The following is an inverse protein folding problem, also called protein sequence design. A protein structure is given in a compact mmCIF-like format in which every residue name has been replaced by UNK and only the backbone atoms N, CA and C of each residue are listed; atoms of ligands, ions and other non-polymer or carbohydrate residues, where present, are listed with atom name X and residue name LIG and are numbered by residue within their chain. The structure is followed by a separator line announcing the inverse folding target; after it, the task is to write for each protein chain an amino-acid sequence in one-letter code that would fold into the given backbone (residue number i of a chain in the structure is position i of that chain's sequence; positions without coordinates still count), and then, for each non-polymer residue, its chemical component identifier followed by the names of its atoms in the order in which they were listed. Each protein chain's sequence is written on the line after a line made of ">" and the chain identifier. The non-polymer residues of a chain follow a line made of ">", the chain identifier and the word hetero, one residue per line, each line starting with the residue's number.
data_IF_044838692966
#
_entry.id   IF_044838692966
#
_cell.length_a   1.000
_cell.length_b   1.000
_cell.length_c   1.000
_cell.angle_alpha   90.00
_cell.angle_beta   90.00
_cell.angle_gamma   90.00
#
_symmetry.space_group_name_H-M   'P 1'
#
loop_
_entity.id
_entity.type
_entity.pdbx_description
1 polymer ?
#
# COMPACT_ATOMS: atom_id res chain seq x y z
N UNK A 1 49.74 10.53 -10.78
CA UNK A 1 49.06 9.15 -9.74
C UNK A 1 48.16 9.82 -8.11
N UNK A 2 48.04 10.80 -7.63
CA UNK A 2 47.99 11.44 -6.80
C UNK A 2 46.58 11.48 -6.34
N UNK A 3 46.13 12.34 -8.06
CA UNK A 3 44.75 12.59 -8.53
C UNK A 3 44.01 11.57 -8.48
N UNK A 4 44.33 10.32 -9.19
CA UNK A 4 43.34 9.13 -9.45
C UNK A 4 43.17 8.60 -7.71
N UNK A 5 43.87 8.49 -7.01
CA UNK A 5 44.09 7.85 -5.77
C UNK A 5 42.62 8.63 -5.23
N UNK A 6 43.34 9.86 -5.06
CA UNK A 6 42.13 11.16 -4.61
C UNK A 6 40.41 11.19 -4.95
N UNK A 7 40.48 10.64 -6.66
CA UNK A 7 38.76 10.42 -6.96
C UNK A 7 38.38 8.81 -6.44
N UNK A 8 39.17 7.94 -6.48
CA UNK A 8 38.89 6.50 -6.10
C UNK A 8 38.37 6.57 -4.67
N UNK A 9 38.85 7.35 -3.69
CA UNK A 9 38.10 7.86 -2.44
C UNK A 9 37.24 8.46 -2.24
N UNK A 10 36.90 9.55 -3.21
CA UNK A 10 36.05 10.65 -3.10
C UNK A 10 34.80 9.31 -3.72
N UNK A 11 34.68 8.44 -4.62
CA UNK A 11 33.82 7.98 -4.97
C UNK A 11 33.61 6.79 -4.43
N UNK A 12 34.47 6.23 -3.21
CA UNK A 12 34.37 5.01 -2.44
C UNK A 12 33.70 5.68 -1.34
N UNK A 13 33.63 6.87 -1.02
CA UNK A 13 33.07 7.64 0.36
C UNK A 13 31.76 8.12 -0.10
N UNK A 14 31.11 8.24 -1.13
CA UNK A 14 30.14 8.21 -2.27
C UNK A 14 29.29 7.22 -2.13
N UNK A 15 29.79 5.96 -2.53
CA UNK A 15 29.02 4.80 -2.48
C UNK A 15 28.82 4.42 -0.97
N UNK A 16 30.23 4.54 -0.10
CA UNK A 16 29.95 4.36 1.53
C UNK A 16 28.45 5.04 1.91
N UNK A 17 28.54 6.56 1.43
CA UNK A 17 27.55 7.39 1.88
C UNK A 17 25.83 6.20 1.67
N UNK A 18 26.04 6.60 0.25
CA UNK A 18 24.86 5.67 -0.40
C UNK A 18 24.31 4.76 0.08
N UNK A 19 25.21 3.89 0.40
CA UNK A 19 24.90 2.49 1.40
C UNK A 19 24.64 2.67 2.43
N UNK A 20 25.28 3.79 3.38
CA UNK A 20 24.67 3.98 4.90
C UNK A 20 22.77 4.96 4.87
N UNK A 21 22.86 5.45 4.02
CA UNK A 21 21.58 6.05 3.59
C UNK A 21 20.38 5.12 3.18
N UNK A 22 20.67 4.01 2.50
CA UNK A 22 19.88 3.01 2.33
C UNK A 22 19.08 2.43 3.01
N UNK A 23 20.44 1.60 3.92
CA UNK A 23 20.30 0.78 5.31
C UNK A 23 19.67 1.72 6.11
N UNK A 24 19.80 2.92 6.45
CA UNK A 24 18.81 3.97 7.24
C UNK A 24 17.63 3.69 6.69
N UNK A 25 16.97 3.89 5.39
CA UNK A 25 15.59 3.51 4.81
C UNK A 25 15.03 2.63 5.32
N UNK A 26 15.51 1.86 4.71
CA UNK A 26 15.04 -0.13 4.91
C UNK A 26 15.38 -0.19 6.60
N UNK A 27 15.54 0.62 7.70
CA UNK A 27 15.39 0.34 8.85
C UNK A 27 14.37 1.42 9.22
N UNK A 28 13.97 2.27 8.45
CA UNK A 28 12.87 3.29 8.41
C UNK A 28 11.77 3.10 8.09
N UNK A 29 11.97 1.64 6.95
CA UNK A 29 10.67 1.41 6.47
C UNK A 29 10.38 0.13 7.89
N UNK A 30 11.06 -0.66 8.00
CA UNK A 30 10.86 -1.83 9.32
C UNK A 30 10.27 -1.25 10.24
N UNK A 31 10.86 -0.02 11.05
CA UNK A 31 10.07 0.70 12.36
C UNK A 31 9.07 1.07 12.26
N UNK A 32 8.48 1.92 10.45
CA UNK A 32 6.94 2.19 10.79
C UNK A 32 5.85 0.66 10.50
N UNK A 33 7.01 0.13 10.06
CA UNK A 33 6.23 -1.19 9.79
C UNK A 33 5.61 -1.62 10.87
N UNK A 34 6.07 -1.89 12.11
CA UNK A 34 6.16 -2.46 13.39
C UNK A 34 5.52 -1.24 14.31
N UNK A 35 4.68 0.24 13.73
CA UNK A 35 4.30 1.11 14.78
C UNK A 35 2.86 0.74 14.85
N UNK A 36 2.22 1.08 16.03
CA UNK A 36 0.68 0.74 16.46
C UNK A 36 0.41 2.57 16.28
N UNK A 37 -1.12 1.94 15.58
CA UNK A 37 -1.74 3.46 15.07
C UNK A 37 -3.02 3.48 15.71
N UNK A 38 -3.37 4.50 15.98
CA UNK A 38 -5.09 4.90 16.05
C UNK A 38 -5.55 4.79 14.97
N UNK A 39 -6.63 3.74 14.73
CA UNK A 39 -7.56 4.12 13.78
C UNK A 39 -9.25 4.72 14.19
N UNK A 40 -9.58 5.58 13.68
CA UNK A 40 -11.02 6.78 13.90
C UNK A 40 -11.71 5.55 12.64
N UNK A 41 -13.12 5.83 13.34
CA UNK A 41 -14.72 5.36 12.62
C UNK A 41 -14.13 6.68 10.97
N UNK A 42 -14.75 6.14 10.19
CA UNK A 42 -14.49 6.93 8.93
C UNK A 42 -15.40 6.34 7.69
N UNK A 43 -15.99 6.83 6.68
CA UNK A 43 -16.83 6.98 6.01
C UNK A 43 -16.62 5.38 5.18
N UNK A 44 -15.27 5.31 4.62
CA UNK A 44 -15.19 4.05 4.26
C UNK A 44 -13.81 3.34 4.94
N UNK A 45 -13.73 2.44 3.85
CA UNK A 45 -12.51 1.24 4.21
C UNK A 45 -12.14 1.00 2.71
N UNK A 46 -10.67 1.52 2.85
CA UNK A 46 -9.77 1.60 0.92
C UNK A 46 -9.05 0.19 1.26
N UNK A 47 -9.39 -0.93 0.30
CA UNK A 47 -8.54 -2.25 0.44
C UNK A 47 -7.65 -2.11 -0.77
N UNK A 48 -6.21 -1.65 -0.93
CA UNK A 48 -5.32 -1.78 -1.50
C UNK A 48 -4.90 -3.47 -2.39
N UNK A 49 -5.10 -3.47 -3.58
CA UNK A 49 -4.86 -4.39 -4.40
C UNK A 49 -3.42 -4.99 -4.01
N UNK A 50 -3.25 -6.29 -4.34
CA UNK A 50 -2.01 -6.97 -3.85
C UNK A 50 -1.37 -7.81 -5.21
N UNK A 51 -2.26 -9.07 -5.30
CA UNK A 51 -2.49 -9.93 -6.66
C UNK A 51 -3.25 -10.75 -6.23
N UNK A 52 -3.92 -11.58 -7.60
CA UNK A 52 -4.45 -12.39 -8.04
C UNK A 52 -3.99 -13.75 -8.29
N UNK A 53 -4.36 -15.07 -7.81
CA UNK A 53 -3.35 -16.32 -8.25
C UNK A 53 -4.19 -16.72 -9.80
N UNK A 54 -3.29 -17.42 -10.15
CA UNK A 54 -4.26 -17.69 -11.49
C UNK A 54 -5.31 -18.80 -11.48
N UNK A 55 -5.14 -19.12 -10.77
CA UNK A 55 -6.36 -19.69 -10.02
C UNK A 55 -7.64 -19.32 -9.83
N UNK A 56 -7.01 -17.73 -9.66
CA UNK A 56 -8.32 -16.94 -9.40
C UNK A 56 -8.38 -16.48 -7.90
N UNK A 57 -7.88 -17.61 -6.67
CA UNK A 57 -7.65 -17.02 -5.50
C UNK A 57 -6.61 -15.89 -5.20
N UNK A 58 -7.54 -15.52 -3.80
CA UNK A 58 -6.44 -14.32 -3.72
C UNK A 58 -5.39 -15.05 -3.38
N UNK A 59 -4.19 -14.21 -3.56
CA UNK A 59 -2.64 -14.13 -2.76
C UNK A 59 -2.75 -13.81 -1.40
N UNK A 60 -1.82 -14.47 -0.35
CA UNK A 60 -1.91 -14.82 1.04
C UNK A 60 -2.05 -13.15 1.75
N UNK A 61 -0.73 -11.86 0.58
CA UNK A 61 -0.75 -10.51 0.45
C UNK A 61 -2.40 -10.02 0.28
N UNK A 62 -2.89 -10.75 -0.20
CA UNK A 62 -4.27 -9.92 -0.37
C UNK A 62 -5.37 -10.40 0.23
N UNK A 63 -5.35 -11.81 0.71
CA UNK A 63 -5.95 -12.46 1.43
C UNK A 63 -6.01 -11.54 2.63
N UNK A 64 -4.63 -11.22 3.79
CA UNK A 64 -4.57 -10.84 4.76
C UNK A 64 -5.44 -9.32 4.94
N UNK A 65 -5.00 -8.70 3.86
CA UNK A 65 -5.49 -7.12 3.64
C UNK A 65 -7.46 -7.28 3.46
N UNK A 66 -7.82 -7.61 2.97
CA UNK A 66 -9.19 -8.52 3.29
C UNK A 66 -10.02 -8.93 4.56
N UNK A 67 -8.97 -9.52 5.05
CA UNK A 67 -9.36 -10.36 6.18
C UNK A 67 -9.46 -9.35 7.52
N UNK A 68 -8.23 -8.18 7.22
CA UNK A 68 -7.98 -6.98 7.98
C UNK A 68 -9.27 -6.15 7.80
N UNK A 69 -9.27 -5.54 6.79
CA UNK A 69 -11.14 -4.69 6.15
C UNK A 69 -12.21 -5.24 6.82
N UNK A 70 -12.41 -6.87 6.27
CA UNK A 70 -13.23 -7.08 6.91
C UNK A 70 -13.26 -7.19 8.40
N UNK A 71 -12.63 -7.54 9.24
CA UNK A 71 -12.40 -7.08 10.93
C UNK A 71 -12.94 -5.61 10.97
N UNK A 72 -12.30 -4.87 10.39
CA UNK A 72 -13.02 -3.47 10.81
C UNK A 72 -13.82 -3.05 10.39
N UNK A 73 -14.62 -3.52 9.37
CA UNK A 73 -16.10 -3.59 8.78
C UNK A 73 -16.83 -4.22 9.72
N UNK A 74 -16.52 -5.41 10.78
CA UNK A 74 -17.66 -6.08 11.55
C UNK A 74 -17.31 -5.05 12.94
N UNK A 75 -16.35 -4.39 13.35
CA UNK A 75 -16.11 -3.83 14.37
C UNK A 75 -17.02 -2.63 14.23
N UNK A 76 -18.30 -2.08 13.26
CA UNK A 76 -18.06 -1.27 12.35
C UNK A 76 -17.50 0.55 12.38
N UNK A 77 -16.31 0.09 12.40
CA UNK A 77 -15.16 1.39 11.95
C UNK A 77 -15.72 1.82 10.46
N UNK A 78 -16.44 1.42 9.82
CA UNK A 78 -16.92 1.60 8.63
C UNK A 78 -17.99 1.33 8.12
N UNK A 79 -19.22 2.14 6.91
CA UNK A 79 -20.34 1.26 6.75
C UNK A 79 -19.87 0.37 5.59
N UNK A 80 -18.82 1.05 4.70
CA UNK A 80 -18.72 0.71 3.20
C UNK A 80 -17.29 0.46 2.91
N UNK A 81 -16.77 -0.35 1.66
CA UNK A 81 -15.30 -0.75 1.59
C UNK A 81 -15.28 0.01 0.19
N UNK A 82 -14.16 0.33 -0.64
CA UNK A 82 -13.83 0.18 -1.50
C UNK A 82 -12.78 -0.17 -2.34
N UNK A 83 -12.61 -1.34 -2.92
CA UNK A 83 -11.74 -2.43 -3.11
C UNK A 83 -11.56 -2.07 -4.53
N UNK A 84 -9.47 -1.71 -4.69
CA UNK A 84 -8.83 -1.34 -5.38
C UNK A 84 -8.13 -2.33 -6.16
N UNK A 85 -8.17 -2.17 -7.47
CA UNK A 85 -7.04 -2.91 -8.30
C UNK A 85 -7.57 -3.11 -9.73
N UNK A 86 -6.53 -3.28 -10.74
CA UNK A 86 -7.39 -3.55 -11.93
C UNK A 86 -6.76 -5.08 -12.14
N UNK A 87 -7.05 -5.29 -13.41
CA UNK A 87 -6.36 -6.97 -13.68
C UNK A 87 -4.61 -6.36 -14.35
N UNK A 88 -3.92 -7.54 -13.41
CA UNK A 88 -2.72 -7.79 -13.33
C UNK A 88 -1.97 -8.38 -14.94
N UNK A 89 -1.40 -8.48 -15.81
CA UNK A 89 -0.97 -9.33 -17.14
C UNK A 89 -1.13 -10.46 -16.66
N UNK A 90 -0.96 -11.51 -15.62
CA UNK A 90 -0.80 -12.48 -15.16
C UNK A 90 -2.38 -13.56 -14.30
N UNK A 91 -2.72 -12.30 -14.54
CA UNK A 91 -3.93 -12.07 -13.07
C UNK A 91 -5.71 -12.51 -14.02
N UNK A 92 -6.41 -13.78 -13.81
CA UNK A 92 -7.65 -13.98 -14.85
C UNK A 92 -8.85 -12.74 -14.51
N UNK A 93 -8.49 -12.32 -13.62
CA UNK A 93 -9.66 -11.23 -12.96
C UNK A 93 -9.10 -9.83 -12.50
N UNK A 94 -9.70 -8.65 -12.46
CA UNK A 94 -9.37 -7.73 -11.41
C UNK A 94 -9.05 -8.05 -10.22
N UNK A 95 -7.98 -7.46 -9.50
CA UNK A 95 -8.16 -7.79 -7.70
C UNK A 95 -9.02 -6.97 -7.24
N UNK A 96 -9.99 -5.81 -7.89
CA UNK A 96 -11.20 -5.37 -7.15
C UNK A 96 -12.18 -6.65 -7.00
N UNK A 97 -12.40 -6.92 -8.13
CA UNK A 97 -13.33 -8.03 -8.79
C UNK A 97 -13.35 -8.98 -7.48
N UNK A 98 -11.93 -9.53 -7.64
CA UNK A 98 -11.94 -10.92 -6.60
C UNK A 98 -11.67 -10.70 -5.44
N UNK A 99 -11.65 -9.14 -4.58
CA UNK A 99 -11.34 -9.12 -3.57
C UNK A 99 -13.29 -8.55 -3.28
N UNK A 100 -14.20 -7.78 -3.76
CA UNK A 100 -15.44 -8.15 -3.79
C UNK A 100 -16.43 -9.29 -3.80
N UNK A 101 -15.72 -10.03 -4.21
CA UNK A 101 -16.16 -11.50 -4.48
C UNK A 101 -15.70 -12.73 -2.96
N UNK A 102 -14.33 -12.56 -2.36
CA UNK A 102 -14.45 -12.93 -1.31
C UNK A 102 -14.70 -12.69 -0.34
N UNK A 103 -15.07 -11.30 0.25
CA UNK A 103 -15.96 -10.25 0.73
C UNK A 103 -17.30 -10.26 0.86
N UNK A 104 -18.11 -10.38 0.07
CA UNK A 104 -19.28 -11.35 -0.22
C UNK A 104 -19.56 -12.37 0.58
N UNK A 105 -18.80 -13.40 0.11
CA UNK A 105 -18.78 -14.44 0.22
C UNK A 105 -18.55 -14.52 1.67
N UNK A 106 -17.98 -13.72 2.71
CA UNK A 106 -17.62 -13.52 4.32
C UNK A 106 -19.09 -13.06 4.66
N UNK A 107 -20.10 -12.79 3.73
CA UNK A 107 -21.31 -11.96 4.35
C UNK A 107 -21.23 -10.76 4.41
N UNK A 108 -20.29 -9.81 4.00
CA UNK A 108 -20.41 -8.30 3.20
C UNK A 108 -21.54 -7.45 2.38
N UNK A 109 -22.30 -7.51 2.82
CA UNK A 109 -23.13 -6.87 1.29
C UNK A 109 -22.77 -6.20 0.21
N UNK A 110 -23.64 -6.43 -0.99
CA UNK A 110 -22.59 -6.28 -2.47
C UNK A 110 -22.64 -4.71 -2.40
N UNK A 111 -23.69 -3.88 -1.93
CA UNK A 111 -24.36 -2.51 -1.84
C UNK A 111 -22.49 -1.49 -1.18
N UNK A 112 -22.20 -2.57 -0.03
CA UNK A 112 -21.29 -1.58 0.79
C UNK A 112 -20.14 -1.83 0.11
N UNK A 113 -19.86 -2.77 -0.83
CA UNK A 113 -18.78 -2.43 -1.55
C UNK A 113 -18.53 -1.80 -2.93
N UNK A 114 -17.58 -1.03 -2.92
CA UNK A 114 -17.79 -0.13 -4.08
C UNK A 114 -15.94 -1.16 -4.86
N UNK A 115 -15.85 -1.13 -6.13
CA UNK A 115 -15.26 -1.29 -6.91
C UNK A 115 -14.21 0.00 -7.31
N UNK A 116 -13.12 0.13 -7.54
CA UNK A 116 -11.93 0.60 -8.18
C UNK A 116 -11.01 -0.56 -8.93
N UNK A 117 -11.76 -0.84 -10.05
CA UNK A 117 -11.11 -1.33 -10.78
C UNK A 117 -10.01 -1.37 -12.41
N UNK A 118 -9.52 -0.17 -12.36
CA UNK A 118 -8.62 0.51 -13.35
C UNK A 118 -7.41 1.22 -13.17
N UNK A 119 -6.89 0.79 -11.63
CA UNK A 119 -5.73 1.34 -11.38
C UNK A 119 -4.68 0.18 -11.24
N UNK A 120 -2.99 0.34 -11.70
CA UNK A 120 -2.33 -0.63 -12.06
C UNK A 120 -0.96 -0.05 -10.63
N UNK A 121 -1.16 0.71 -9.78
CA UNK A 121 -0.86 1.31 -9.04
C UNK A 121 -1.14 2.01 -7.92
N UNK A 122 -0.47 2.23 -6.49
CA UNK A 122 -0.82 2.56 -5.48
C UNK A 122 -1.30 3.92 -5.62
N UNK A 123 -0.65 4.97 -5.98
CA UNK A 123 -1.29 6.76 -6.27
C UNK A 123 -2.14 6.33 -7.27
N UNK A 124 -2.68 5.80 -8.67
CA UNK A 124 -3.96 5.50 -9.12
C UNK A 124 -4.97 5.08 -8.54
N UNK A 125 -4.84 3.85 -7.35
CA UNK A 125 -5.72 3.09 -6.35
C UNK A 125 -6.53 4.90 -5.60
N UNK A 126 -5.33 5.49 -4.94
CA UNK A 126 -6.01 6.45 -4.00
C UNK A 126 -6.92 7.24 -4.98
N UNK A 127 -6.03 7.94 -6.19
CA UNK A 127 -6.50 9.10 -6.61
C UNK A 127 -8.14 8.28 -7.25
N UNK A 128 -7.93 7.80 -7.66
CA UNK A 128 -9.32 6.82 -8.16
C UNK A 128 -10.50 6.43 -6.76
N UNK A 129 -9.81 5.64 -5.79
CA UNK A 129 -10.67 6.05 -4.21
C UNK A 129 -11.44 7.10 -4.15
N UNK A 130 -10.20 8.37 -4.15
CA UNK A 130 -10.97 9.70 -3.87
C UNK A 130 -12.09 10.17 -5.28
N UNK A 131 -12.05 10.24 -6.31
CA UNK A 131 -13.17 10.52 -6.78
C UNK A 131 -14.11 9.36 -6.84
N UNK A 132 -13.89 8.67 -6.19
CA UNK A 132 -15.49 7.46 -5.87
C UNK A 132 -15.89 8.09 -4.53
N UNK A 133 -15.15 8.60 -3.61
CA UNK A 133 -15.67 8.78 -2.58
C UNK A 133 -16.42 10.31 -2.57
N UNK A 134 -16.21 11.46 -3.45
CA UNK A 134 -16.18 12.48 -3.97
C UNK A 134 -18.16 12.77 -4.55
N UNK A 135 -17.98 11.49 -5.07
CA UNK A 135 -19.36 11.07 -5.70
C UNK A 135 -20.51 10.83 -4.49
N UNK A 136 -19.84 10.13 -3.81
CA UNK A 136 -20.43 9.81 -2.14
C UNK A 136 -20.86 10.70 -1.33
N UNK A 137 -19.64 12.02 -1.54
CA UNK A 137 -19.27 12.82 -0.14
C UNK A 137 -19.34 12.30 0.70
N UNK A 138 -18.21 11.60 0.42
CA UNK A 138 -17.26 10.78 1.99
C UNK A 138 -16.02 11.81 1.76
N UNK A 139 -15.30 12.52 3.25
CA UNK A 139 -14.28 12.69 3.38
C UNK A 139 -13.47 12.08 4.26
N UNK A 140 -13.57 10.93 4.84
CA UNK A 140 -12.56 10.11 5.64
C UNK A 140 -12.44 8.64 5.41
N UNK A 141 -11.25 7.76 5.16
CA UNK A 141 -11.29 6.40 5.21
C UNK A 141 -10.11 5.57 5.64
N UNK A 142 -10.16 4.89 6.25
CA UNK A 142 -9.56 4.05 6.44
C UNK A 142 -8.98 3.03 5.96
N UNK A 143 -7.43 3.08 5.52
CA UNK A 143 -6.66 2.67 4.28
C UNK A 143 -5.88 1.33 4.46
N UNK A 144 -6.09 0.16 4.17
CA UNK A 144 -6.27 -1.29 4.38
C UNK A 144 -4.72 -1.75 3.70
N UNK A 145 -3.66 -2.23 4.01
CA UNK A 145 -2.56 -2.63 3.05
C UNK A 145 -1.31 -3.37 4.05
N UNK A 146 -0.28 -3.86 3.75
CA UNK A 146 -0.03 -4.74 4.44
C UNK A 146 1.14 -3.83 5.09
N UNK A 147 1.66 -4.53 6.33
CA UNK A 147 2.56 -3.69 6.87
C UNK A 147 3.66 -2.69 6.51
N UNK A 148 4.56 -3.29 5.67
CA UNK A 148 5.86 -2.32 5.25
C UNK A 148 5.05 -1.16 3.98
N UNK A 149 4.09 -2.01 3.66
CA UNK A 149 3.61 -0.62 2.82
C UNK A 149 2.98 1.06 3.25
N UNK A 150 2.13 0.38 4.20
CA UNK A 150 0.72 1.05 4.79
C UNK A 150 1.62 2.91 5.28
N UNK A 151 3.02 3.13 5.33
CA UNK A 151 3.42 4.39 5.88
C UNK A 151 3.16 4.99 4.45
N UNK A 152 3.77 4.73 2.66
CA UNK A 152 3.79 5.05 1.55
C UNK A 152 2.85 5.60 1.35
N UNK A 153 1.32 4.21 1.87
CA UNK A 153 -0.14 4.66 1.46
C UNK A 153 -0.76 5.28 1.98
N UNK A 154 -0.33 5.73 3.22
CA UNK A 154 -0.98 6.96 3.71
C UNK A 154 -0.43 8.61 3.78
N UNK A 155 0.70 8.30 2.70
CA UNK A 155 1.42 9.51 2.33
C UNK A 155 0.73 9.96 0.99
N UNK A 156 0.41 8.81 0.24
CA UNK A 156 -0.41 8.85 -1.07
C UNK A 156 -2.03 9.45 -0.69
N UNK A 157 -2.43 8.90 -0.04
CA UNK A 157 -3.86 9.07 0.65
C UNK A 157 -4.18 10.92 0.63
N UNK A 158 -2.50 10.99 1.62
CA UNK A 158 -2.75 12.88 1.81
C UNK A 158 -2.53 13.62 0.64
N UNK A 159 -1.93 12.85 0.21
CA UNK A 159 -1.36 13.58 -1.30
C UNK A 159 -2.93 13.54 -2.26
N UNK A 160 -3.54 12.76 -2.56
CA UNK A 160 -5.04 12.58 -2.71
C UNK A 160 -6.26 13.47 -1.81
N UNK A 161 -5.54 14.03 -1.49
CA UNK A 161 -6.86 14.63 -0.14
C UNK A 161 -7.40 13.88 0.50
N UNK A 162 -7.69 12.59 0.51
CA UNK A 162 -8.16 11.82 1.33
C UNK A 162 -7.30 11.87 3.01
N UNK A 163 -8.59 12.22 3.72
CA UNK A 163 -8.18 12.09 5.37
C UNK A 163 -8.29 10.61 5.89
N UNK A 164 -6.97 9.66 6.43
CA UNK A 164 -7.21 8.81 6.44
C UNK A 164 -6.15 8.58 7.59
N UNK A 165 -6.92 7.39 8.37
CA UNK A 165 -5.96 5.87 9.33
C UNK A 165 -5.82 5.07 8.48
N UNK A 166 -5.10 3.98 9.18
CA UNK A 166 -4.39 2.89 8.16
C UNK A 166 -4.56 1.50 9.64
N UNK A 167 -4.84 0.44 8.77
CA UNK A 167 -4.60 -0.93 9.48
C UNK A 167 -3.71 -1.45 8.51
N UNK A 168 -2.53 -2.04 9.25
CA UNK A 168 -1.61 -3.04 8.66
C UNK A 168 -2.00 -4.06 9.05
N UNK A 169 -2.62 -4.67 7.59
CA UNK A 169 -2.74 -6.39 7.05
C UNK A 169 -1.35 -7.32 7.72
N UNK A 170 -1.36 -8.26 8.19
CA UNK A 170 -0.73 -9.12 8.35
C UNK A 170 0.08 -9.69 6.86
N UNK A 171 1.47 -9.62 6.81
CA UNK A 171 2.14 -10.24 5.41
C UNK A 171 2.81 -11.62 5.62
N UNK A 172 2.92 -12.44 5.02
CA UNK A 172 2.96 -14.02 5.27
C UNK A 172 4.76 -13.77 5.03
N UNK A 173 5.57 -14.34 5.92
CA UNK A 173 6.29 -13.97 5.46
C UNK A 173 7.48 -15.62 5.54
N UNK A 174 8.15 -15.68 4.39
CA UNK A 174 9.79 -16.57 4.71
C UNK A 174 10.41 -15.12 4.93
N UNK A 175 11.73 -15.19 5.35
CA UNK A 175 12.39 -14.50 5.65
C UNK A 175 12.99 -13.63 3.98
N UNK A 176 13.05 -14.64 3.33
CA UNK A 176 13.43 -13.93 1.67
C UNK A 176 12.48 -12.98 1.28
N UNK A 177 10.79 -13.00 1.60
CA UNK A 177 9.84 -12.81 1.05
C UNK A 177 9.98 -11.02 1.92
N UNK A 178 10.15 -11.75 3.22
CA UNK A 178 10.06 -10.32 4.31
C UNK A 178 11.38 -8.94 3.96
N UNK A 179 12.58 -9.76 3.73
CA UNK A 179 13.90 -8.67 2.88
C UNK A 179 13.22 -8.04 1.65
N UNK A 180 12.94 -8.84 0.50
CA UNK A 180 12.09 -8.33 -0.95
C UNK A 180 11.51 -7.23 -0.69
N UNK A 181 10.65 -7.18 0.21
CA UNK A 181 9.58 -6.59 0.44
C UNK A 181 9.83 -5.20 0.93
N UNK A 182 10.64 -5.19 1.89
CA UNK A 182 11.04 -4.08 2.49
C UNK A 182 12.07 -3.15 1.68
N UNK A 183 13.40 -4.25 1.32
CA UNK A 183 14.29 -3.25 0.07
C UNK A 183 13.33 -2.60 -1.31
N UNK A 184 11.76 -3.11 -1.65
CA UNK A 184 11.64 -2.66 -2.66
C UNK A 184 10.68 -2.11 -2.02
N UNK A 185 10.39 -1.77 -0.77
CA UNK A 185 9.55 -0.35 -0.45
C UNK A 185 10.63 0.55 -0.14
N UNK A 186 11.77 0.22 0.41
CA UNK A 186 12.52 1.47 0.27
C UNK A 186 13.04 2.12 -0.78
N UNK A 187 13.35 1.28 -1.96
CA UNK A 187 13.18 2.05 -3.26
C UNK A 187 12.21 3.09 -3.16
N UNK A 188 11.11 2.44 -3.23
CA UNK A 188 9.62 2.83 -3.46
C UNK A 188 9.62 4.43 -2.77
N UNK A 189 9.94 4.79 -1.46
CA UNK A 189 10.28 5.70 -0.53
C UNK A 189 10.98 6.71 -1.39
N UNK A 190 12.24 6.06 -2.12
CA UNK A 190 13.22 7.23 -2.68
C UNK A 190 12.46 7.38 -4.15
N UNK A 191 11.82 7.19 -4.49
CA UNK A 191 11.28 7.26 -6.19
C UNK A 191 9.86 8.18 -5.44
N UNK A 192 9.34 7.85 -4.33
CA UNK A 192 8.36 8.91 -3.73
C UNK A 192 8.78 10.55 -3.65
N UNK A 193 10.18 10.12 -2.94
CA UNK A 193 10.59 11.59 -2.66
C UNK A 193 11.22 12.25 -3.45
N UNK A 194 11.69 11.56 -4.69
CA UNK A 194 12.46 12.46 -5.66
C UNK A 194 11.08 12.83 -6.35
N UNK A 195 9.98 12.64 -6.52
CA UNK A 195 8.79 12.87 -7.05
C UNK A 195 7.97 14.14 -6.30
N UNK A 196 8.33 14.30 -5.09
CA UNK A 196 7.73 15.39 -4.19
C UNK A 196 8.87 16.72 -4.93
N UNK A 197 10.37 16.65 -4.87
CA UNK A 197 11.28 17.44 -5.12
C UNK A 197 11.12 17.83 -6.57
N UNK A 198 10.64 17.27 -7.77
CA UNK A 198 11.22 17.25 -8.66
C UNK A 198 9.92 17.65 -10.00
N UNK A 199 8.38 17.22 -9.12
CA UNK A 199 7.39 17.74 -9.72
C UNK A 199 6.63 18.96 -9.35
N UNK A 200 7.29 19.79 -8.65
CA UNK A 200 7.13 21.37 -7.71
C UNK A 200 7.13 22.32 -9.15
#
# INVERSE_FOLDING_TARGET
>A
MRKKRRLWRALAALVCLGAVMFVALVGTVCYCAGMEREVSSSDCIIVLGARVRPDGTLSDSLRYRCEAALAAWREGLAPALIVCGAQGKDEPMPEAVAMRDWLAAQGVPQEAIVLEDASFNTEQNLKNARALMDERGWTSAIVVTSDYHLQRALWLARDAGIESSGIAAESPHTLGMWLKDRLREACSWGVYALNKVFRR
#
